data_IF_984237990898
#
_entry.id   IF_984237990898
#
_cell.length_a   1.000
_cell.length_b   1.000
_cell.length_c   1.000
_cell.angle_alpha   90.00
_cell.angle_beta   90.00
_cell.angle_gamma   90.00
#
_symmetry.space_group_name_H-M   'P 1'
#
loop_
_entity.id
_entity.type
_entity.pdbx_description
1 polymer ?
#
# COMPACT_ATOMS: atom_id res chain seq x y z
N UNK A 1 1.04 0.75 -5.67
CA UNK A 1 -0.45 0.68 -5.49
C UNK A 1 -1.02 2.25 -5.16
N UNK A 2 -1.81 2.87 -5.93
CA UNK A 2 -2.67 4.22 -5.71
C UNK A 2 -2.47 4.94 -4.35
N UNK A 3 -2.85 4.45 -3.52
CA UNK A 3 -3.10 4.97 -2.23
C UNK A 3 -1.87 5.01 -1.79
N UNK A 4 -0.65 4.44 -1.85
CA UNK A 4 0.72 4.81 -1.16
C UNK A 4 1.55 5.47 -2.29
N UNK A 5 1.41 5.48 -3.68
CA UNK A 5 1.95 6.66 -4.14
C UNK A 5 0.88 8.02 -4.98
N UNK A 6 0.31 8.25 -4.48
CA UNK A 6 -0.84 9.57 -4.56
C UNK A 6 -0.72 10.07 -2.90
N UNK A 7 -0.08 9.11 -2.13
CA UNK A 7 -0.76 9.65 -0.44
C UNK A 7 -1.82 9.57 0.16
N UNK A 8 -3.10 8.67 -0.50
CA UNK A 8 -4.23 8.89 -0.03
C UNK A 8 -4.27 7.97 1.78
N UNK A 9 -5.47 8.96 1.87
CA UNK A 9 -5.39 7.98 3.47
C UNK A 9 -6.57 6.87 3.09
N UNK A 10 -6.22 5.80 4.23
CA UNK A 10 -6.70 4.47 4.09
C UNK A 10 -8.11 4.69 4.20
N UNK A 11 -8.73 5.94 4.54
CA UNK A 11 -10.15 5.89 5.01
C UNK A 11 -10.16 5.82 3.66
N UNK A 12 -10.03 6.55 1.95
CA UNK A 12 -10.29 6.69 0.56
C UNK A 12 -10.65 5.11 0.52
N UNK A 13 -10.41 3.89 0.87
CA UNK A 13 -10.80 2.82 0.41
C UNK A 13 -12.17 2.41 1.07
N UNK A 14 -12.36 2.78 1.98
CA UNK A 14 -13.89 2.58 2.95
C UNK A 14 -15.07 1.59 2.07
N UNK A 15 -15.40 2.35 1.24
CA UNK A 15 -16.83 2.15 -0.06
C UNK A 15 -16.38 1.44 -0.67
N UNK A 16 -14.90 1.11 -1.40
CA UNK A 16 -14.41 0.99 -2.47
C UNK A 16 -15.26 -0.60 -2.97
N UNK A 17 -15.50 -1.25 -2.16
CA UNK A 17 -16.59 -2.35 -2.94
C UNK A 17 -17.73 -2.03 -3.01
N UNK A 18 -18.62 -1.32 -2.41
CA UNK A 18 -19.71 -0.45 -2.67
C UNK A 18 -19.61 -0.20 -4.21
N UNK A 19 -18.56 0.77 -4.46
CA UNK A 19 -18.28 1.50 -5.70
C UNK A 19 -18.25 0.61 -7.02
N UNK A 20 -17.11 -0.41 -6.38
CA UNK A 20 -17.47 -1.49 -7.42
C UNK A 20 -18.22 -2.49 -7.94
N UNK A 21 -18.92 -2.98 -6.90
CA UNK A 21 -20.29 -3.31 -7.36
C UNK A 21 -21.52 -2.89 -8.11
N UNK A 22 -21.28 -1.46 -7.65
CA UNK A 22 -22.01 -0.41 -8.39
C UNK A 22 -21.52 0.17 -9.92
N UNK A 23 -20.16 -0.01 -10.03
CA UNK A 23 -19.64 0.19 -11.63
C UNK A 23 -19.57 -1.40 -12.20
N UNK A 24 -19.57 -2.07 -11.22
CA UNK A 24 -19.24 -3.56 -12.33
C UNK A 24 -20.43 -4.53 -11.96
N UNK A 25 -21.90 -4.17 -11.99
CA UNK A 25 -22.67 -5.02 -11.80
C UNK A 25 -22.71 -6.59 -12.13
N UNK A 26 -22.26 -6.78 -13.01
CA UNK A 26 -22.71 -8.04 -14.19
C UNK A 26 -21.07 -8.71 -13.87
N UNK A 27 -20.19 -8.14 -12.77
CA UNK A 27 -19.24 -8.99 -12.52
C UNK A 27 -19.17 -9.30 -10.85
N UNK A 28 -18.92 -10.74 -11.04
CA UNK A 28 -18.73 -11.71 -9.89
C UNK A 28 -17.77 -11.34 -9.26
N UNK A 29 -16.85 -11.20 -9.62
CA UNK A 29 -15.24 -10.73 -9.00
C UNK A 29 -15.48 -9.32 -8.40
N UNK A 30 -15.66 -8.20 -8.71
CA UNK A 30 -16.28 -7.06 -8.20
C UNK A 30 -17.16 -7.16 -7.11
N UNK A 31 -18.45 -7.74 -7.07
CA UNK A 31 -19.09 -7.64 -6.08
C UNK A 31 -18.31 -8.19 -4.92
N UNK A 32 -17.25 -9.33 -4.82
CA UNK A 32 -16.98 -9.76 -3.74
C UNK A 32 -14.94 -9.07 -3.39
N UNK A 33 -14.99 -8.04 -3.79
CA UNK A 33 -14.08 -6.75 -3.48
C UNK A 33 -14.43 -6.64 -2.25
N UNK A 34 -13.68 -7.04 -0.68
CA UNK A 34 -13.38 -6.94 0.27
C UNK A 34 -12.29 -5.87 0.48
N UNK A 35 -11.30 -5.39 -0.51
CA UNK A 35 -10.58 -4.71 0.08
C UNK A 35 -10.64 -3.08 0.65
N UNK A 36 -11.02 -2.90 2.04
CA UNK A 36 -11.25 -1.68 2.50
C UNK A 36 -10.31 -1.25 3.75
N UNK A 37 -10.27 -0.46 4.19
CA UNK A 37 -9.27 0.74 4.80
C UNK A 37 -8.76 0.10 5.38
N UNK A 38 -8.99 -1.03 6.30
CA UNK A 38 -8.45 -1.80 7.50
C UNK A 38 -7.55 -2.91 6.35
N UNK A 39 -8.20 -3.80 5.63
CA UNK A 39 -7.25 -4.46 4.93
C UNK A 39 -6.08 -3.68 3.88
N UNK A 40 -6.38 -2.87 3.07
CA UNK A 40 -5.69 -1.71 2.64
C UNK A 40 -4.39 -1.40 3.24
N UNK A 41 -4.62 -0.76 4.66
CA UNK A 41 -3.64 -0.69 5.50
C UNK A 41 -2.70 -1.59 5.58
N UNK A 42 -3.44 -2.94 6.41
CA UNK A 42 -2.60 -4.34 6.61
C UNK A 42 -1.85 -4.60 5.35
N UNK A 43 -2.29 -4.95 4.06
CA UNK A 43 -1.55 -4.99 2.50
C UNK A 43 -0.25 -4.01 2.72
N UNK A 44 -0.53 -2.97 2.81
CA UNK A 44 0.84 -1.67 2.64
C UNK A 44 1.46 -2.11 3.79
N UNK A 45 1.26 -2.27 5.67
CA UNK A 45 2.51 -2.11 6.29
C UNK A 45 2.88 -3.61 6.42
N UNK A 46 1.84 -4.85 6.47
CA UNK A 46 2.60 -5.97 6.51
C UNK A 46 2.78 -6.97 5.50
N UNK A 47 2.22 -6.51 4.08
CA UNK A 47 2.84 -7.11 2.55
C UNK A 47 4.01 -6.54 1.99
N UNK A 48 3.34 -4.98 1.75
CA UNK A 48 4.19 -4.31 0.65
C UNK A 48 5.75 -3.57 1.40
N UNK A 49 5.67 -3.31 2.89
CA UNK A 49 6.72 -2.73 3.64
C UNK A 49 7.64 -3.32 3.57
N UNK A 50 7.52 -4.34 4.39
CA UNK A 50 8.96 -5.75 4.14
C UNK A 50 9.22 -6.38 3.04
N UNK A 51 8.68 -6.11 2.17
CA UNK A 51 9.32 -6.77 0.85
C UNK A 51 10.42 -5.06 0.34
N UNK A 52 9.44 -4.17 0.18
CA UNK A 52 10.49 -2.89 0.18
C UNK A 52 11.84 -2.57 0.90
N UNK A 53 11.68 -2.59 2.34
CA UNK A 53 12.73 -2.76 3.43
C UNK A 53 13.67 -3.59 2.46
N UNK A 54 13.67 -4.77 2.59
CA UNK A 54 14.38 -6.02 1.96
C UNK A 54 15.35 -5.76 0.45
N UNK A 55 14.49 -4.94 -0.29
CA UNK A 55 14.80 -4.62 -1.28
C UNK A 55 15.84 -3.36 -1.41
N UNK A 56 15.74 -2.49 -0.13
CA UNK A 56 16.31 -1.72 0.20
C UNK A 56 17.78 -2.02 0.25
N UNK A 57 17.84 -2.70 1.99
CA UNK A 57 18.42 -3.29 2.38
C UNK A 57 19.52 -3.97 1.16
N UNK A 58 19.15 -4.88 0.54
CA UNK A 58 19.58 -5.57 -0.81
C UNK A 58 21.03 -4.45 -1.43
N UNK A 59 20.03 -3.20 -1.37
CA UNK A 59 20.71 -2.05 -2.36
C UNK A 59 21.92 -1.72 -2.00
N UNK A 60 21.80 -1.56 -0.33
CA UNK A 60 23.03 -1.15 0.69
C UNK A 60 23.61 -2.18 0.73
N UNK A 61 23.60 -3.55 0.92
CA UNK A 61 25.07 -4.64 0.78
C UNK A 61 25.64 -4.48 -0.60
N UNK A 62 25.16 -3.82 -1.23
CA UNK A 62 25.71 -3.95 -2.64
C UNK A 62 26.25 -2.56 -3.03
N UNK A 63 26.05 -1.14 -1.94
CA UNK A 63 26.39 -0.20 -2.41
C UNK A 63 28.27 0.04 -1.61
N UNK A 64 28.83 0.55 -2.46
CA UNK A 64 30.35 0.91 -1.74
C UNK A 64 30.23 1.84 -0.98
N UNK A 65 29.58 2.52 -0.81
CA UNK A 65 29.15 3.78 -0.05
C UNK A 65 28.19 4.17 0.31
N UNK A 66 27.41 4.49 1.29
CA UNK A 66 26.15 4.92 1.85
C UNK A 66 26.02 6.47 2.61
N UNK A 67 25.17 6.88 2.78
CA UNK A 67 24.84 8.17 4.09
C UNK A 67 23.64 8.21 4.00
N UNK A 68 23.80 8.45 5.89
CA UNK A 68 22.35 7.68 6.83
C UNK A 68 22.09 10.07 7.31
N UNK A 69 20.97 9.83 6.87
CA UNK A 69 20.19 11.12 7.38
C UNK A 69 19.44 10.72 7.86
N UNK A 70 18.91 11.95 9.04
CA UNK A 70 18.49 12.19 10.33
C UNK A 70 17.54 12.64 10.18
N UNK A 71 16.20 12.22 10.06
CA UNK A 71 15.10 13.65 10.17
C UNK A 71 14.56 13.90 11.84
N UNK A 72 15.37 15.37 12.41
CA UNK A 72 15.49 15.62 14.05
C UNK A 72 13.68 16.12 14.14
N UNK A 73 13.25 16.37 13.18
CA UNK A 73 11.52 16.82 13.52
C UNK A 73 10.70 15.61 13.79
N UNK A 74 10.05 15.99 15.40
CA UNK A 74 9.58 15.16 16.33
C UNK A 74 8.18 15.36 16.54
#
# INVERSE_FOLDING_TARGET
LKVVESYYSYNSSKDTGKLFSTMFPDSSIARHFACSESKCAYLCHFGLAPHFSMLLLKCIDNAKFYTLLFDESL
#
